data_IF_453259723771
#
_entry.id   IF_453259723771
#
_cell.length_a   1.000
_cell.length_b   1.000
_cell.length_c   1.000
_cell.angle_alpha   90.00
_cell.angle_beta   90.00
_cell.angle_gamma   90.00
#
_symmetry.space_group_name_H-M   'P 1'
#
loop_
_entity.id
_entity.type
_entity.pdbx_description
1 polymer ?
#
# COMPACT_ATOMS: atom_id res chain seq x y z
N UNK A 1 -2.55 31.20 20.22
CA UNK A 1 -2.81 29.61 19.48
C UNK A 1 -2.91 29.74 17.82
N UNK A 2 -2.11 29.63 16.99
CA UNK A 2 -2.11 29.95 15.52
C UNK A 2 -2.73 29.00 14.94
N UNK A 3 -3.94 28.55 14.44
CA UNK A 3 -4.82 27.84 13.96
C UNK A 3 -4.10 27.79 12.45
N UNK A 4 -2.68 26.55 12.04
CA UNK A 4 -2.40 26.10 11.07
C UNK A 4 -3.69 25.83 10.13
N UNK A 5 -4.20 26.88 9.17
CA UNK A 5 -4.81 26.47 7.94
C UNK A 5 -3.97 26.41 6.98
N UNK A 6 -3.58 25.19 6.93
CA UNK A 6 -2.53 24.60 5.72
C UNK A 6 -3.36 24.89 4.38
N UNK A 7 -3.70 25.77 3.98
CA UNK A 7 -3.62 25.90 2.34
C UNK A 7 -2.95 24.76 1.62
N UNK A 8 -3.31 24.13 1.06
CA UNK A 8 -2.67 23.09 0.36
C UNK A 8 -2.46 24.24 -0.92
N UNK A 9 -0.92 24.49 -1.38
CA UNK A 9 -0.41 25.16 -2.28
C UNK A 9 -0.64 24.96 -3.63
N UNK A 10 -1.62 25.04 -4.04
CA UNK A 10 -1.97 24.49 -6.47
C UNK A 10 -0.40 24.37 -6.88
N UNK A 11 0.80 24.03 -6.52
CA UNK A 11 1.36 23.28 -7.10
C UNK A 11 2.67 24.35 -7.39
N UNK A 12 3.51 24.05 -6.00
CA UNK A 12 4.98 23.58 -6.62
C UNK A 12 5.68 23.93 -5.78
N UNK A 13 4.89 23.64 -4.00
CA UNK A 13 6.41 23.94 -2.94
C UNK A 13 5.96 22.41 -2.31
N UNK A 14 5.13 21.93 -2.40
CA UNK A 14 4.76 20.77 -1.36
C UNK A 14 5.48 19.59 -1.14
N UNK A 15 7.26 19.59 -0.03
CA UNK A 15 7.89 18.42 0.07
C UNK A 15 6.90 17.41 0.57
N UNK A 16 7.57 16.51 0.19
CA UNK A 16 7.38 15.07 1.02
C UNK A 16 6.46 15.31 2.59
N UNK A 17 8.03 15.84 3.18
CA UNK A 17 7.97 16.00 4.76
C UNK A 17 6.41 16.42 4.97
N UNK A 18 6.26 17.63 3.93
CA UNK A 18 5.18 19.02 4.51
C UNK A 18 3.49 17.90 4.05
N UNK A 19 3.42 17.40 2.64
CA UNK A 19 2.32 16.95 2.59
C UNK A 19 1.79 15.30 3.37
N UNK A 20 3.12 14.82 4.27
CA UNK A 20 3.02 13.57 5.54
C UNK A 20 2.28 14.45 7.00
N UNK A 21 2.81 15.30 7.18
CA UNK A 21 2.52 16.08 8.71
C UNK A 21 1.05 16.59 7.94
N UNK A 22 0.89 17.70 6.87
CA UNK A 22 -0.75 17.98 6.40
C UNK A 22 -1.73 16.42 6.37
N UNK A 23 -1.46 15.05 6.26
CA UNK A 23 -1.70 13.91 6.09
C UNK A 23 -2.28 13.75 7.70
N UNK A 24 -1.30 13.70 8.49
CA UNK A 24 -1.44 13.40 9.93
C UNK A 24 -2.27 13.97 10.68
N UNK A 25 -1.90 15.66 10.38
CA UNK A 25 -2.94 16.82 11.20
C UNK A 25 -4.60 16.38 10.72
N UNK A 26 -4.73 16.06 9.28
CA UNK A 26 -6.03 15.73 8.12
C UNK A 26 -6.68 14.80 9.23
N UNK A 27 -6.07 14.00 9.49
CA UNK A 27 -6.66 12.47 10.24
C UNK A 27 -6.54 13.18 11.39
N UNK A 28 -5.55 13.27 12.03
CA UNK A 28 -5.93 13.74 14.05
C UNK A 28 -7.40 14.68 13.72
N UNK A 29 -7.49 15.25 12.84
CA UNK A 29 -8.32 16.63 13.16
C UNK A 29 -10.14 16.25 11.94
N UNK A 30 -10.07 14.68 11.75
CA UNK A 30 -11.19 13.69 10.93
C UNK A 30 -11.50 15.07 9.81
N UNK A 31 -10.34 15.82 9.32
CA UNK A 31 -10.82 16.52 7.88
C UNK A 31 -10.78 15.84 6.69
N UNK A 32 -12.00 15.07 6.22
CA UNK A 32 -11.79 14.21 5.12
C UNK A 32 -11.76 15.13 4.17
N UNK A 33 -11.70 15.62 3.40
CA UNK A 33 -11.56 16.90 2.29
C UNK A 33 -10.49 17.67 2.27
N UNK A 34 -9.52 17.54 3.50
CA UNK A 34 -8.32 17.53 3.47
C UNK A 34 -7.39 16.54 2.92
N UNK A 35 -7.96 15.57 3.67
CA UNK A 35 -7.29 14.69 3.55
C UNK A 35 -7.08 13.70 1.89
N UNK A 36 -8.04 13.99 1.45
CA UNK A 36 -8.51 13.51 0.02
C UNK A 36 -7.63 14.29 -0.75
N UNK A 37 -7.33 15.56 -1.09
CA UNK A 37 -6.67 16.47 -1.87
C UNK A 37 -5.23 15.99 -1.45
N UNK A 38 -4.76 15.76 -0.21
CA UNK A 38 -3.70 15.38 0.50
C UNK A 38 -3.09 13.98 -0.67
N UNK A 39 -4.12 13.29 -0.29
CA UNK A 39 -3.74 11.71 -0.65
C UNK A 39 -3.59 11.82 -2.39
N UNK A 40 -4.53 12.87 -2.81
CA UNK A 40 -4.40 12.76 -4.64
C UNK A 40 -2.96 13.33 -4.86
N UNK A 41 -2.36 14.64 -4.25
CA UNK A 41 -1.37 15.09 -4.06
C UNK A 41 0.08 14.48 -3.87
N UNK A 42 -0.09 13.88 -2.78
CA UNK A 42 1.06 12.56 -2.85
C UNK A 42 0.91 11.07 -3.99
N UNK A 43 -0.32 10.84 -4.63
CA UNK A 43 -0.49 10.07 -5.61
C UNK A 43 0.59 10.69 -6.87
N UNK A 44 0.44 11.81 -7.02
CA UNK A 44 0.56 12.84 -8.50
C UNK A 44 2.58 13.20 -8.23
N UNK A 45 2.65 13.62 -7.34
CA UNK A 45 4.36 13.91 -6.62
C UNK A 45 5.09 12.55 -5.87
N UNK A 46 4.69 12.16 -5.16
CA UNK A 46 5.33 11.41 -4.54
C UNK A 46 4.22 9.32 -4.43
N UNK A 47 4.55 9.58 -5.29
CA UNK A 47 3.35 8.02 -6.33
C UNK A 47 3.98 6.85 -4.97
N UNK A 48 5.51 6.42 -4.74
CA UNK A 48 5.66 5.32 -3.91
C UNK A 48 5.28 5.90 -2.11
N UNK A 49 5.32 6.79 -2.08
CA UNK A 49 4.63 7.27 -0.39
C UNK A 49 3.29 6.99 -0.46
N UNK A 50 2.31 7.33 -1.73
CA UNK A 50 1.45 6.88 -1.62
C UNK A 50 0.71 5.63 -1.87
N UNK A 51 1.34 4.97 -2.56
CA UNK A 51 1.40 2.85 -2.43
C UNK A 51 1.51 2.52 -1.14
N UNK A 52 2.71 3.01 -0.45
CA UNK A 52 3.10 2.54 0.68
C UNK A 52 1.97 3.09 2.27
N UNK A 53 1.03 4.40 1.49
CA UNK A 53 0.62 4.65 2.95
C UNK A 53 -0.98 4.70 2.33
N UNK A 54 -1.24 4.61 1.13
CA UNK A 54 -2.74 4.56 0.88
C UNK A 54 -3.38 2.94 -0.16
N UNK A 55 -2.52 2.87 -1.10
CA UNK A 55 -2.88 2.13 -1.57
C UNK A 55 -2.11 1.99 -3.16
N UNK A 56 -2.46 1.29 -4.33
CA UNK A 56 -1.96 0.90 -5.76
C UNK A 56 -2.77 2.36 -6.04
N UNK A 57 -2.06 2.59 -7.21
CA UNK A 57 -1.91 4.10 -8.23
C UNK A 57 -3.04 3.90 -9.11
N UNK A 58 -3.45 2.38 -9.47
CA UNK A 58 -5.04 2.77 -10.41
C UNK A 58 -5.58 1.46 -10.10
N UNK A 59 -6.36 1.18 -10.15
CA UNK A 59 -7.88 0.39 -9.88
C UNK A 59 -7.04 -1.05 -11.04
N UNK A 60 -7.20 -1.92 -10.04
CA UNK A 60 -7.17 -3.40 -10.68
C UNK A 60 -8.04 -4.09 -10.76
N UNK A 61 -9.10 -4.03 -11.38
CA UNK A 61 -10.11 -5.39 -11.15
C UNK A 61 -10.01 -6.30 -12.14
N UNK A 62 -10.49 -7.52 -11.48
CA UNK A 62 -10.77 -8.93 -11.20
C UNK A 62 -12.29 -9.24 -11.07
N UNK A 63 -12.96 -10.27 -11.18
CA UNK A 63 -14.11 -10.64 -10.97
C UNK A 63 -14.29 -10.79 -9.59
N UNK A 64 -15.34 -10.22 -9.31
CA UNK A 64 -15.93 -9.93 -7.86
C UNK A 64 -15.91 -11.07 -6.75
N UNK A 65 -15.57 -12.21 -7.65
CA UNK A 65 -15.98 -13.23 -6.93
C UNK A 65 -14.47 -13.42 -5.83
N UNK A 66 -13.27 -12.81 -6.64
CA UNK A 66 -12.23 -13.20 -5.90
C UNK A 66 -11.80 -12.50 -5.00
N UNK A 67 -10.69 -12.57 -3.57
CA UNK A 67 -10.85 -11.82 -2.70
C UNK A 67 -9.53 -11.47 -2.71
N UNK A 68 -8.95 -11.18 -3.84
CA UNK A 68 -7.26 -10.71 -4.09
C UNK A 68 -7.54 -9.43 -3.77
N UNK A 69 -5.54 -8.61 -3.69
CA UNK A 69 -5.80 -7.04 -3.36
C UNK A 69 -5.71 -6.38 -5.17
N UNK A 70 -6.50 -7.25 -5.92
CA UNK A 70 -7.06 -6.07 -7.16
C UNK A 70 -8.88 -6.32 -6.81
N UNK A 71 -8.98 -6.84 -6.47
CA UNK A 71 -10.50 -6.68 -5.69
C UNK A 71 -10.42 -4.99 -4.34
N UNK A 72 -9.97 -5.95 -3.48
CA UNK A 72 -9.83 -5.08 -2.70
C UNK A 72 -8.21 -4.62 -2.10
N UNK A 73 -8.06 -3.37 -2.72
CA UNK A 73 -6.79 -2.50 -2.71
C UNK A 73 -6.49 -2.36 -1.11
N UNK A 74 -5.10 -2.59 -0.41
CA UNK A 74 -4.36 -2.60 0.29
C UNK A 74 -3.42 -1.54 0.30
N UNK A 75 -2.93 -0.88 1.03
CA UNK A 75 -1.83 -0.02 1.60
C UNK A 75 -0.66 -1.09 1.31
N UNK A 76 0.67 -0.98 1.27
CA UNK A 76 1.59 -1.94 1.51
C UNK A 76 2.31 -2.46 2.31
N UNK A 77 1.48 -1.44 3.59
CA UNK A 77 1.72 -1.65 5.15
C UNK A 77 0.76 -2.48 5.38
N UNK A 78 -0.75 -2.65 5.50
CA UNK A 78 -1.12 -3.62 5.64
C UNK A 78 -1.21 -5.39 4.89
N UNK A 79 -0.27 -4.99 3.50
CA UNK A 79 0.24 -5.84 2.99
C UNK A 79 0.79 -6.87 3.70
N UNK A 80 1.99 -5.87 3.94
CA UNK A 80 2.73 -6.43 5.02
C UNK A 80 2.46 -7.14 6.25
N UNK A 81 1.97 -6.60 6.94
CA UNK A 81 0.95 -7.17 7.98
C UNK A 81 0.34 -8.65 7.42
N UNK A 82 0.00 -8.76 6.54
CA UNK A 82 -0.91 -10.12 6.35
C UNK A 82 0.31 -10.70 5.59
N UNK A 83 1.05 -10.67 5.59
CA UNK A 83 2.29 -11.83 5.06
C UNK A 83 2.77 -12.12 6.00
N UNK A 84 3.29 -11.44 7.50
CA UNK A 84 4.12 -11.41 8.45
C UNK A 84 2.77 -12.29 9.56
N UNK A 85 1.55 -12.18 9.33
CA UNK A 85 0.42 -13.00 9.99
C UNK A 85 0.14 -14.57 9.42
N UNK A 86 0.65 -14.57 8.10
CA UNK A 86 0.50 -15.50 7.20
C UNK A 86 -1.35 -15.54 6.82
N UNK A 87 -1.59 -14.46 6.92
CA UNK A 87 -2.93 -14.39 6.21
C UNK A 87 -3.32 -13.76 4.94
N UNK A 88 -2.50 -13.93 3.92
CA UNK A 88 -2.13 -13.27 2.56
C UNK A 88 -3.23 -14.74 1.93
N UNK A 89 -4.48 -13.92 1.31
CA UNK A 89 -5.33 -14.82 0.57
C UNK A 89 -5.14 -15.86 0.00
N UNK A 90 -5.62 -17.16 -0.92
CA UNK A 90 -4.87 -18.25 -1.80
C UNK A 90 -5.03 -16.78 -3.16
N UNK A 91 -6.50 -16.59 -3.15
CA UNK A 91 -6.75 -15.84 -4.20
C UNK A 91 -5.64 -14.76 -4.26
N UNK A 92 -5.10 -14.42 -3.82
CA UNK A 92 -4.18 -13.51 -4.08
C UNK A 92 -2.30 -14.19 -4.90
N UNK A 93 -2.16 -15.25 -4.15
CA UNK A 93 -1.49 -16.23 -4.55
C UNK A 93 -0.93 -16.67 -6.04
N UNK A 94 -2.68 -17.13 -6.63
CA UNK A 94 -3.24 -17.13 -7.85
C UNK A 94 -3.06 -15.97 -8.82
N UNK A 95 -3.51 -14.73 -8.84
CA UNK A 95 -2.76 -13.52 -9.09
C UNK A 95 -1.67 -12.95 -9.67
N UNK A 96 -1.42 -13.06 -10.64
CA UNK A 96 0.48 -12.61 -11.17
C UNK A 96 0.66 -11.15 -10.64
N UNK A 97 -0.27 -10.36 -10.84
CA UNK A 97 -0.48 -8.56 -11.12
C UNK A 97 -0.40 -8.55 -9.53
N UNK A 98 -1.43 -9.43 -8.11
CA UNK A 98 -0.95 -9.69 -6.76
C UNK A 98 0.29 -9.84 -6.41
N UNK A 99 1.20 -10.83 -7.11
CA UNK A 99 1.99 -11.09 -6.84
C UNK A 99 3.38 -10.02 -6.47
N UNK A 100 2.88 -9.94 -8.16
CA UNK A 100 4.15 -8.65 -8.57
C UNK A 100 4.33 -6.94 -8.40
N UNK A 101 3.13 -6.77 -7.77
CA UNK A 101 2.35 -5.45 -7.53
C UNK A 101 2.47 -5.19 -6.12
N UNK A 102 2.11 -6.06 -5.48
CA UNK A 102 1.77 -6.21 -4.13
C UNK A 102 2.86 -6.96 -3.22
N UNK A 103 2.46 -8.20 -3.08
CA UNK A 103 3.17 -9.06 -2.12
C UNK A 103 5.04 -8.89 -2.19
N UNK A 104 5.45 -9.08 -3.51
CA UNK A 104 7.00 -9.31 -3.97
C UNK A 104 7.36 -7.20 -3.97
N UNK A 105 6.26 -6.43 -4.20
CA UNK A 105 7.09 -5.13 -3.65
C UNK A 105 6.91 -4.61 -2.36
N UNK A 106 6.12 -5.48 -1.58
CA UNK A 106 6.57 -5.33 -0.45
C UNK A 106 7.31 -5.55 0.49
N UNK A 107 7.86 -7.17 -0.28
CA UNK A 107 9.03 -7.77 0.05
C UNK A 107 9.86 -6.70 -0.39
N UNK A 108 10.22 -6.26 -1.45
CA UNK A 108 11.56 -5.31 -1.77
C UNK A 108 11.51 -3.70 -0.62
N UNK A 109 10.23 -3.46 -0.33
CA UNK A 109 10.46 -2.21 0.71
C UNK A 109 10.76 -2.78 1.90
N UNK A 110 9.92 -3.52 2.61
CA UNK A 110 10.11 -4.10 4.18
C UNK A 110 11.32 -5.17 4.06
N UNK A 111 11.27 -5.93 3.35
CA UNK A 111 12.43 -6.88 3.64
C UNK A 111 14.23 -5.84 3.40
N UNK A 112 14.25 -5.60 2.70
CA UNK A 112 15.53 -4.36 2.46
C UNK A 112 15.42 -3.58 3.59
N UNK A 113 14.26 -2.76 3.88
CA UNK A 113 14.71 -1.32 4.63
C UNK A 113 14.47 -1.93 5.75
N UNK A 114 13.97 -3.08 6.41
CA UNK A 114 13.32 -2.95 8.15
C UNK A 114 13.89 -4.25 8.50
N UNK A 115 14.36 -5.46 7.68
CA UNK A 115 14.98 -6.34 8.16
C UNK A 115 13.79 -7.25 8.92
N UNK A 116 12.52 -7.08 8.75
CA UNK A 116 11.28 -7.01 9.46
C UNK A 116 11.06 -8.53 9.34
N UNK A 117 10.70 -8.60 7.49
CA UNK A 117 10.21 -9.82 6.86
C UNK A 117 11.35 -11.26 7.08
N UNK A 118 10.85 -11.97 7.61
CA UNK A 118 12.16 -13.44 7.67
C UNK A 118 12.22 -13.88 6.45
N UNK A 119 13.63 -14.65 6.02
CA UNK A 119 13.49 -15.28 4.83
C UNK A 119 12.90 -16.32 4.47
N UNK A 120 12.73 -16.75 5.72
CA UNK A 120 11.42 -18.52 5.76
C UNK A 120 10.20 -18.12 5.79
N UNK A 121 9.69 -16.82 5.76
CA UNK A 121 8.61 -16.29 5.69
C UNK A 121 7.90 -16.11 4.66
N UNK A 122 9.19 -15.42 3.73
CA UNK A 122 9.09 -15.37 2.21
C UNK A 122 8.98 -16.64 1.36
N UNK A 123 9.84 -17.56 1.86
CA UNK A 123 10.35 -18.95 0.78
C UNK A 123 8.76 -19.40 0.91
N UNK A 124 8.02 -19.78 2.15
CA UNK A 124 7.05 -20.24 2.32
C UNK A 124 6.22 -19.72 1.80
N UNK A 125 5.85 -18.53 1.39
CA UNK A 125 4.91 -17.70 0.30
C UNK A 125 5.13 -18.17 -0.79
N UNK A 126 6.27 -18.48 -1.06
CA UNK A 126 6.71 -18.89 -2.61
C UNK A 126 6.32 -19.94 -3.18
N UNK A 127 6.56 -21.10 -1.93
CA UNK A 127 6.35 -22.33 -1.88
C UNK A 127 4.99 -22.52 -2.76
N UNK A 128 3.84 -21.46 -1.00
CA UNK A 128 2.62 -22.01 -1.33
C UNK A 128 1.89 -21.27 -2.39
N UNK A 129 2.08 -20.30 -3.02
CA UNK A 129 1.99 -19.81 -3.88
C UNK A 129 2.45 -20.63 -5.62
N UNK A 130 3.23 -21.53 -5.58
CA UNK A 130 3.83 -22.63 -6.30
C UNK A 130 2.87 -23.56 -6.80
N UNK A 131 2.71 -23.96 -5.22
CA UNK A 131 1.79 -25.12 -5.48
C UNK A 131 0.40 -24.77 -5.83
N UNK A 132 -0.20 -23.45 -5.31
CA UNK A 132 -1.90 -23.22 -5.78
C UNK A 132 -1.62 -22.92 -6.69
N UNK A 133 -0.81 -22.21 -7.59
CA UNK A 133 -1.09 -21.72 -9.22
C UNK A 133 -0.54 -23.13 -9.99
N UNK A 134 0.32 -23.61 -9.56
CA UNK A 134 0.69 -24.54 -10.76
C UNK A 134 0.53 -26.36 -10.65
N UNK A 135 0.29 -26.74 -9.20
CA UNK A 135 0.42 -27.73 -8.78
C UNK A 135 -1.28 -28.29 -8.95
N UNK A 136 -2.49 -27.22 -9.07
CA UNK A 136 -3.72 -27.93 -9.35
C UNK A 136 -4.06 -28.55 -10.61
#
# INVERSE_FOLDING_TARGET
MSDVVSRINQGRYDSEKSLLRLRDNAINNSRIDVLDSVNQRLKKCHPKIYERLIGPLHERKREKAFKCYCNNPQSLHVIYQDIISGEVHVHSLMCDDCWQKDIAKTWGYYGWASKLIPQKTWDALCEKRAYEKFVE
#
